data_IF_275944003500
#
_entry.id   IF_275944003500
#
_cell.length_a   1.000
_cell.length_b   1.000
_cell.length_c   1.000
_cell.angle_alpha   90.00
_cell.angle_beta   90.00
_cell.angle_gamma   90.00
#
_symmetry.space_group_name_H-M   'P 1'
#
loop_
_entity.id
_entity.type
_entity.pdbx_description
1 polymer ?
2 non-polymer ?
3 water ?
#
# COMPACT_ATOMS: atom_id res chain seq x y z
N UNK A 5 20.29 -12.39 13.02
CA UNK A 5 20.90 -13.23 11.99
C UNK A 5 22.09 -12.56 11.29
N UNK A 6 22.90 -11.78 12.02
CA UNK A 6 23.93 -10.98 11.39
C UNK A 6 23.33 -9.89 10.51
N UNK A 7 23.92 -9.65 9.35
CA UNK A 7 23.41 -8.64 8.42
C UNK A 7 22.21 -9.11 7.57
N UNK A 8 21.88 -10.39 7.66
CA UNK A 8 20.69 -10.91 6.97
C UNK A 8 19.42 -10.31 7.57
N UNK A 9 18.41 -10.05 6.73
CA UNK A 9 17.14 -9.56 7.24
C UNK A 9 16.15 -10.71 7.31
N UNK A 10 15.25 -10.65 8.28
CA UNK A 10 14.26 -11.69 8.53
C UNK A 10 12.85 -11.11 8.57
N UNK A 11 11.85 -11.97 8.77
CA UNK A 11 10.46 -11.57 8.73
C UNK A 11 10.15 -10.44 9.73
N UNK A 12 9.21 -9.58 9.35
CA UNK A 12 8.70 -8.52 10.21
C UNK A 12 7.27 -8.86 10.57
N UNK A 13 6.95 -8.80 11.85
CA UNK A 13 5.62 -9.19 12.29
C UNK A 13 4.79 -7.98 12.60
N UNK A 14 3.60 -7.93 11.99
CA UNK A 14 2.63 -6.89 12.33
C UNK A 14 1.30 -7.53 12.74
N UNK A 15 0.97 -7.41 14.02
CA UNK A 15 -0.29 -7.92 14.54
C UNK A 15 -0.47 -9.39 14.16
N UNK A 16 0.58 -10.17 14.36
CA UNK A 16 0.53 -11.60 14.09
C UNK A 16 0.80 -12.02 12.65
N UNK A 17 0.85 -11.05 11.73
CA UNK A 17 1.08 -11.32 10.31
C UNK A 17 2.56 -11.18 10.00
N UNK A 18 3.14 -12.20 9.40
CA UNK A 18 4.55 -12.14 9.03
C UNK A 18 4.71 -11.56 7.63
N UNK A 19 5.54 -10.52 7.53
CA UNK A 19 5.89 -9.91 6.28
C UNK A 19 7.32 -10.25 5.91
N UNK A 20 7.53 -10.76 4.69
CA UNK A 20 8.92 -10.95 4.26
C UNK A 20 9.61 -9.60 4.08
N UNK A 21 10.91 -9.57 4.35
CA UNK A 21 11.61 -8.29 4.27
C UNK A 21 11.86 -7.84 2.85
N UNK A 22 11.80 -8.78 1.92
CA UNK A 22 11.94 -8.46 0.52
C UNK A 22 10.94 -9.32 -0.23
N UNK A 23 10.50 -8.86 -1.39
CA UNK A 23 9.65 -9.63 -2.30
C UNK A 23 10.18 -9.42 -3.70
N UNK A 24 10.57 -10.51 -4.36
CA UNK A 24 11.08 -10.47 -5.74
C UNK A 24 10.03 -11.05 -6.65
N UNK A 25 9.32 -10.21 -7.41
CA UNK A 25 8.32 -10.79 -8.34
C UNK A 25 8.90 -11.02 -9.73
N UNK A 29 12.52 -8.52 -13.53
CA UNK A 29 12.23 -9.36 -12.37
C UNK A 29 13.18 -9.04 -11.23
N UNK A 30 12.89 -7.95 -10.51
CA UNK A 30 13.79 -7.44 -9.48
C UNK A 30 13.16 -7.39 -8.09
N UNK A 31 14.02 -7.28 -7.07
CA UNK A 31 13.63 -7.43 -5.67
C UNK A 31 13.17 -6.12 -5.01
N UNK A 32 12.06 -6.19 -4.28
CA UNK A 32 11.53 -5.03 -3.57
C UNK A 32 11.72 -5.22 -2.06
N UNK A 33 12.10 -4.16 -1.39
CA UNK A 33 12.26 -4.18 0.05
C UNK A 33 11.09 -3.62 0.81
N UNK A 34 10.79 -4.25 1.93
CA UNK A 34 9.79 -3.76 2.86
C UNK A 34 10.21 -2.41 3.44
N UNK A 35 9.45 -1.37 3.14
CA UNK A 35 9.72 -0.04 3.68
C UNK A 35 9.02 0.16 4.98
N UNK A 36 7.86 -0.48 5.13
CA UNK A 36 7.11 -0.30 6.35
C UNK A 36 5.83 -1.11 6.31
N UNK A 37 5.24 -1.33 7.48
CA UNK A 37 4.04 -2.14 7.56
C UNK A 37 3.24 -1.72 8.77
N UNK A 38 1.92 -1.65 8.62
CA UNK A 38 1.08 -1.23 9.72
C UNK A 38 -0.31 -1.81 9.54
N UNK A 39 -1.27 -1.24 10.24
CA UNK A 39 -2.64 -1.79 10.20
C UNK A 39 -3.65 -0.74 9.84
N UNK A 40 -4.74 -1.17 9.21
CA UNK A 40 -5.85 -0.28 8.95
C UNK A 40 -7.04 -0.77 9.79
N UNK A 41 -7.67 0.18 10.46
CA UNK A 41 -8.83 -0.11 11.27
C UNK A 41 -10.04 0.47 10.57
N UNK A 42 -11.22 0.01 10.96
CA UNK A 42 -12.43 0.59 10.45
C UNK A 42 -13.34 0.84 11.65
N UNK A 43 -14.17 1.86 11.57
CA UNK A 43 -15.12 2.14 12.66
C UNK A 43 -16.48 1.58 12.34
N UNK A 44 -17.05 0.78 13.26
CA UNK A 44 -18.41 0.30 13.17
C UNK A 44 -19.18 0.86 14.35
N UNK A 45 -20.18 1.71 14.08
CA UNK A 45 -20.87 2.42 15.16
C UNK A 45 -19.77 3.10 15.99
N UNK A 46 -19.73 2.92 17.30
CA UNK A 46 -18.71 3.60 18.10
C UNK A 46 -17.40 2.83 18.28
N UNK A 47 -17.28 1.72 17.57
CA UNK A 47 -16.25 0.72 17.82
C UNK A 47 -15.20 0.71 16.71
N UNK A 48 -13.90 0.73 17.04
CA UNK A 48 -12.89 0.62 15.98
C UNK A 48 -12.31 -0.80 15.97
N UNK A 49 -12.17 -1.42 14.82
CA UNK A 49 -11.53 -2.74 14.79
C UNK A 49 -10.47 -2.80 13.69
N UNK A 50 -9.42 -3.54 13.95
CA UNK A 50 -8.34 -3.72 12.96
C UNK A 50 -8.74 -4.75 11.94
N UNK A 51 -8.74 -4.38 10.65
CA UNK A 51 -9.18 -5.34 9.63
C UNK A 51 -8.09 -5.78 8.67
N UNK A 52 -7.06 -4.97 8.46
CA UNK A 52 -5.98 -5.42 7.59
C UNK A 52 -4.65 -4.99 8.06
N UNK A 53 -3.65 -5.78 7.68
CA UNK A 53 -2.25 -5.42 7.83
C UNK A 53 -1.67 -5.14 6.42
N UNK A 54 -0.95 -4.02 6.31
CA UNK A 54 -0.48 -3.51 5.03
C UNK A 54 1.02 -3.37 5.07
N UNK A 55 1.69 -3.96 4.08
CA UNK A 55 3.14 -3.80 3.92
C UNK A 55 3.46 -3.12 2.60
N UNK A 56 4.33 -2.13 2.66
CA UNK A 56 4.70 -1.32 1.51
C UNK A 56 6.13 -1.65 1.10
N UNK A 57 6.30 -2.00 -0.16
CA UNK A 57 7.57 -2.49 -0.74
C UNK A 57 7.97 -1.62 -1.89
N UNK A 58 9.28 -1.41 -2.10
CA UNK A 58 9.74 -0.69 -3.27
C UNK A 58 11.18 -1.07 -3.51
N UNK A 59 11.68 -0.78 -4.72
CA UNK A 59 13.09 -1.03 -5.05
C UNK A 59 13.97 -0.07 -4.23
N UNK A 60 14.85 -0.62 -3.39
CA UNK A 60 15.49 0.20 -2.33
C UNK A 60 16.50 1.22 -2.84
N UNK A 61 17.45 0.81 -3.67
CA UNK A 61 18.43 1.76 -4.16
C UNK A 61 17.73 2.81 -5.02
N UNK A 62 16.81 2.36 -5.85
CA UNK A 62 16.16 3.25 -6.79
C UNK A 62 15.33 4.27 -6.04
N UNK A 63 14.55 3.83 -5.05
CA UNK A 63 13.71 4.78 -4.35
C UNK A 63 14.57 5.72 -3.50
N UNK A 64 15.70 5.24 -2.98
CA UNK A 64 16.59 6.12 -2.22
C UNK A 64 17.10 7.25 -3.09
N UNK A 65 17.40 6.94 -4.35
CA UNK A 65 17.98 7.95 -5.24
C UNK A 65 16.96 9.03 -5.63
N UNK A 66 15.67 8.72 -5.48
CA UNK A 66 14.59 9.68 -5.76
C UNK A 66 14.14 10.47 -4.55
N UNK A 67 14.69 10.16 -3.38
CA UNK A 67 14.26 10.83 -2.15
C UNK A 67 15.42 11.48 -1.42
N UNK A 68 16.53 11.68 -2.15
CA UNK A 68 17.75 12.24 -1.56
C UNK A 68 17.51 13.53 -0.79
N UNK A 69 16.54 14.31 -1.24
CA UNK A 69 16.32 15.61 -0.62
C UNK A 69 15.83 15.42 0.82
N UNK A 70 15.33 14.22 1.14
CA UNK A 70 14.77 13.96 2.46
C UNK A 70 15.79 13.37 3.43
N UNK A 71 17.01 13.19 2.93
CA UNK A 71 18.10 12.61 3.71
C UNK A 71 18.36 13.45 4.96
N UNK A 72 18.74 12.79 6.05
CA UNK A 72 19.08 13.51 7.28
C UNK A 72 17.89 13.87 8.15
N UNK A 73 16.69 13.40 7.79
CA UNK A 73 15.50 13.66 8.59
C UNK A 73 15.10 12.39 9.32
N UNK A 74 14.75 12.52 10.59
CA UNK A 74 14.30 11.37 11.37
C UNK A 74 12.87 11.01 10.97
N UNK A 75 12.47 9.79 11.33
CA UNK A 75 11.13 9.30 11.02
C UNK A 75 10.09 10.27 11.53
N UNK A 76 10.31 10.79 12.74
CA UNK A 76 9.38 11.74 13.37
C UNK A 76 9.21 13.01 12.55
N UNK A 77 10.31 13.55 12.04
CA UNK A 77 10.23 14.70 11.14
C UNK A 77 9.49 14.36 9.85
N UNK A 78 9.82 13.20 9.28
CA UNK A 78 9.26 12.83 7.99
C UNK A 78 7.76 12.64 8.08
N UNK A 79 7.31 12.10 9.21
CA UNK A 79 5.90 11.82 9.40
C UNK A 79 5.06 13.08 9.26
N UNK A 80 5.62 14.22 9.64
CA UNK A 80 4.86 15.47 9.61
C UNK A 80 5.09 16.32 8.35
N UNK A 81 5.81 15.76 7.37
CA UNK A 81 5.97 16.43 6.08
C UNK A 81 5.15 15.68 5.05
N UNK A 82 3.94 16.19 4.77
CA UNK A 82 3.01 15.52 3.87
C UNK A 82 3.63 15.44 2.47
N UNK A 83 4.47 16.42 2.14
CA UNK A 83 5.21 16.42 0.88
C UNK A 83 6.17 15.24 0.73
N UNK A 84 6.54 14.62 1.85
CA UNK A 84 7.42 13.48 1.78
C UNK A 84 6.67 12.27 1.22
N UNK A 85 5.46 12.02 1.74
CA UNK A 85 4.68 10.86 1.31
C UNK A 85 4.18 11.04 -0.11
N UNK A 86 3.95 12.29 -0.51
CA UNK A 86 3.60 12.60 -1.88
C UNK A 86 4.75 12.25 -2.85
N UNK A 87 5.98 12.61 -2.48
CA UNK A 87 7.14 12.24 -3.29
C UNK A 87 7.29 10.72 -3.40
N UNK A 88 6.94 10.03 -2.33
CA UNK A 88 7.07 8.58 -2.31
C UNK A 88 6.10 7.93 -3.30
N UNK A 89 4.86 8.36 -3.23
CA UNK A 89 3.85 7.93 -4.19
C UNK A 89 4.22 8.20 -5.66
N UNK A 90 4.69 9.41 -5.96
CA UNK A 90 4.92 9.80 -7.34
C UNK A 90 6.30 9.38 -7.89
N UNK A 91 7.17 8.86 -7.04
CA UNK A 91 8.47 8.39 -7.52
C UNK A 91 8.29 7.31 -8.61
N UNK A 92 9.01 7.44 -9.75
CA UNK A 92 8.84 6.44 -10.83
C UNK A 92 9.66 5.19 -10.57
N UNK A 93 9.13 4.37 -9.68
CA UNK A 93 9.79 3.21 -9.17
C UNK A 93 8.73 2.15 -8.98
N UNK A 94 9.09 0.89 -9.16
CA UNK A 94 8.18 -0.20 -8.91
C UNK A 94 7.82 -0.28 -7.43
N UNK A 95 6.55 -0.50 -7.13
CA UNK A 95 6.04 -0.56 -5.76
C UNK A 95 5.01 -1.66 -5.61
N UNK A 96 4.86 -2.13 -4.39
CA UNK A 96 3.94 -3.18 -4.08
C UNK A 96 3.34 -2.90 -2.72
N UNK A 97 2.02 -2.97 -2.64
CA UNK A 97 1.32 -2.97 -1.37
C UNK A 97 0.76 -4.34 -1.19
N UNK A 98 1.09 -4.93 -0.07
CA UNK A 98 0.65 -6.26 0.29
C UNK A 98 -0.32 -6.15 1.45
N UNK A 99 -1.54 -6.60 1.24
CA UNK A 99 -2.61 -6.43 2.22
C UNK A 99 -3.11 -7.78 2.70
N UNK A 100 -3.04 -8.02 4.00
CA UNK A 100 -3.47 -9.27 4.59
C UNK A 100 -4.65 -9.01 5.53
N UNK A 101 -5.72 -9.78 5.35
CA UNK A 101 -6.91 -9.66 6.19
C UNK A 101 -6.68 -10.18 7.61
N UNK A 102 -7.04 -9.37 8.59
CA UNK A 102 -7.00 -9.77 10.00
C UNK A 102 -8.33 -10.32 10.42
N UNK A 103 -9.36 -9.91 9.70
CA UNK A 103 -10.72 -10.33 9.97
C UNK A 103 -11.37 -10.62 8.64
N UNK A 104 -12.40 -11.48 8.65
CA UNK A 104 -13.03 -11.80 7.37
C UNK A 104 -13.72 -10.59 6.73
N UNK A 105 -13.55 -10.46 5.42
CA UNK A 105 -14.18 -9.38 4.67
C UNK A 105 -14.67 -9.93 3.36
N UNK A 106 -15.88 -9.52 2.95
CA UNK A 106 -16.34 -9.79 1.60
C UNK A 106 -15.64 -8.80 0.70
N UNK A 107 -15.64 -9.06 -0.60
CA UNK A 107 -14.94 -8.18 -1.50
C UNK A 107 -15.64 -6.84 -1.56
N UNK A 108 -16.97 -6.82 -1.42
CA UNK A 108 -17.70 -5.55 -1.40
C UNK A 108 -17.36 -4.74 -0.15
N UNK A 109 -17.23 -5.42 0.99
CA UNK A 109 -16.85 -4.75 2.24
C UNK A 109 -15.45 -4.18 2.11
N UNK A 110 -14.57 -4.90 1.43
CA UNK A 110 -13.20 -4.44 1.29
C UNK A 110 -13.16 -3.24 0.33
N UNK A 111 -13.76 -3.37 -0.84
CA UNK A 111 -13.56 -2.37 -1.86
C UNK A 111 -14.45 -1.14 -1.65
N UNK A 112 -15.51 -1.27 -0.85
CA UNK A 112 -16.38 -0.16 -0.54
C UNK A 112 -15.56 0.93 0.13
N UNK A 113 -15.00 0.61 1.28
CA UNK A 113 -14.25 1.60 2.04
C UNK A 113 -12.94 2.01 1.36
N UNK A 114 -12.21 1.06 0.78
CA UNK A 114 -10.93 1.41 0.16
C UNK A 114 -11.23 2.29 -1.07
N UNK A 115 -12.32 1.97 -1.77
CA UNK A 115 -12.72 2.75 -2.91
C UNK A 115 -13.14 4.16 -2.52
N UNK A 116 -13.89 4.28 -1.44
CA UNK A 116 -14.27 5.61 -0.98
C UNK A 116 -13.07 6.39 -0.48
N UNK A 117 -12.09 5.73 0.17
CA UNK A 117 -10.85 6.44 0.55
C UNK A 117 -10.13 7.00 -0.67
N UNK A 118 -10.09 6.21 -1.73
CA UNK A 118 -9.41 6.58 -2.96
C UNK A 118 -10.15 7.71 -3.66
N UNK A 119 -11.47 7.60 -3.72
CA UNK A 119 -12.28 8.65 -4.31
C UNK A 119 -12.11 9.95 -3.55
N UNK A 120 -12.12 9.85 -2.22
CA UNK A 120 -12.01 11.05 -1.39
C UNK A 120 -10.66 11.74 -1.63
N UNK A 121 -9.59 10.95 -1.72
CA UNK A 121 -8.26 11.46 -2.04
C UNK A 121 -8.21 12.16 -3.40
N UNK A 122 -8.80 11.55 -4.42
CA UNK A 122 -8.87 12.15 -5.77
C UNK A 122 -9.65 13.43 -5.79
N UNK A 123 -10.79 13.45 -5.12
CA UNK A 123 -11.61 14.64 -5.11
C UNK A 123 -10.88 15.82 -4.48
N UNK A 124 -10.11 15.55 -3.44
CA UNK A 124 -9.38 16.60 -2.72
C UNK A 124 -8.31 17.22 -3.61
N UNK A 125 -7.78 16.42 -4.52
CA UNK A 125 -6.78 16.86 -5.46
C UNK A 125 -7.35 17.49 -6.73
N UNK A 126 -8.67 17.48 -6.87
CA UNK A 126 -9.30 17.93 -8.11
C UNK A 126 -9.05 16.96 -9.27
N UNK A 127 -8.84 15.68 -8.94
CA UNK A 127 -8.52 14.66 -9.93
C UNK A 127 -9.57 13.53 -10.00
N UNK A 128 -10.83 13.83 -9.69
CA UNK A 128 -11.88 12.83 -9.83
C UNK A 128 -12.78 13.17 -11.02
N UNK A 129 -12.36 12.70 -12.20
CA UNK A 129 -13.07 12.97 -13.43
C UNK A 129 -13.59 11.64 -13.98
N UNK A 130 -14.16 11.67 -15.18
CA UNK A 130 -14.75 10.44 -15.72
C UNK A 130 -13.76 9.24 -15.76
N UNK A 131 -12.49 9.50 -16.05
CA UNK A 131 -11.52 8.40 -16.15
C UNK A 131 -11.32 7.70 -14.82
N UNK A 132 -11.15 8.50 -13.76
CA UNK A 132 -10.94 7.93 -12.44
C UNK A 132 -12.23 7.27 -11.92
N UNK A 133 -13.37 7.85 -12.24
CA UNK A 133 -14.63 7.22 -11.87
C UNK A 133 -14.78 5.83 -12.53
N UNK A 134 -14.41 5.71 -13.80
CA UNK A 134 -14.43 4.39 -14.47
C UNK A 134 -13.43 3.40 -13.83
N UNK A 135 -12.26 3.90 -13.43
CA UNK A 135 -11.26 3.07 -12.77
C UNK A 135 -11.81 2.57 -11.44
N UNK A 136 -12.51 3.43 -10.72
CA UNK A 136 -13.13 3.03 -9.46
C UNK A 136 -14.20 1.97 -9.70
N UNK A 137 -14.98 2.16 -10.74
CA UNK A 137 -16.00 1.15 -11.09
C UNK A 137 -15.34 -0.17 -11.45
N UNK A 138 -14.23 -0.13 -12.19
CA UNK A 138 -13.53 -1.37 -12.53
C UNK A 138 -13.01 -2.07 -11.27
N UNK A 139 -12.50 -1.27 -10.36
CA UNK A 139 -11.99 -1.73 -9.07
C UNK A 139 -13.08 -2.46 -8.29
N UNK A 140 -14.22 -1.83 -8.10
CA UNK A 140 -15.27 -2.47 -7.33
C UNK A 140 -15.80 -3.70 -8.06
N UNK A 141 -15.81 -3.65 -9.38
CA UNK A 141 -16.29 -4.78 -10.19
C UNK A 141 -15.45 -6.00 -9.88
N UNK A 142 -14.13 -5.80 -9.85
CA UNK A 142 -13.21 -6.89 -9.60
C UNK A 142 -13.50 -7.52 -8.26
N UNK A 143 -13.68 -6.71 -7.22
CA UNK A 143 -13.83 -7.25 -5.89
C UNK A 143 -15.22 -7.80 -5.59
N UNK A 144 -16.18 -7.47 -6.45
CA UNK A 144 -17.59 -7.67 -6.10
C UNK A 144 -17.93 -9.09 -5.59
N UNK A 145 -17.45 -10.13 -6.28
CA UNK A 145 -17.88 -11.48 -5.89
C UNK A 145 -16.82 -12.24 -5.08
N UNK A 146 -15.77 -11.55 -4.67
CA UNK A 146 -14.69 -12.21 -3.97
C UNK A 146 -14.96 -12.23 -2.48
N UNK A 147 -14.29 -13.12 -1.76
CA UNK A 147 -14.36 -13.14 -0.30
C UNK A 147 -12.96 -13.35 0.26
N UNK A 148 -12.72 -12.78 1.44
CA UNK A 148 -11.38 -12.73 2.00
C UNK A 148 -11.38 -13.14 3.45
N UNK A 149 -11.19 -14.44 3.70
CA UNK A 149 -11.04 -14.87 5.10
C UNK A 149 -9.72 -14.35 5.68
N UNK A 150 -9.59 -14.37 7.02
CA UNK A 150 -8.32 -14.02 7.65
C UNK A 150 -7.15 -14.77 7.02
N UNK A 151 -6.06 -14.06 6.79
CA UNK A 151 -4.88 -14.62 6.21
C UNK A 151 -4.83 -14.49 4.70
N UNK A 152 -5.96 -14.24 4.07
CA UNK A 152 -5.94 -14.03 2.62
C UNK A 152 -5.22 -12.72 2.35
N UNK A 153 -4.58 -12.63 1.18
CA UNK A 153 -3.69 -11.51 0.87
C UNK A 153 -3.98 -10.95 -0.51
N UNK A 154 -4.00 -9.63 -0.58
CA UNK A 154 -4.17 -8.90 -1.81
C UNK A 154 -2.85 -8.23 -2.12
N UNK A 155 -2.43 -8.34 -3.38
CA UNK A 155 -1.21 -7.66 -3.84
C UNK A 155 -1.59 -6.56 -4.82
N UNK A 156 -1.22 -5.32 -4.51
CA UNK A 156 -1.40 -4.19 -5.38
C UNK A 156 -0.01 -3.82 -5.91
N UNK A 157 0.26 -4.17 -7.15
CA UNK A 157 1.57 -4.01 -7.73
C UNK A 157 1.58 -2.89 -8.74
N UNK A 158 2.37 -1.86 -8.48
CA UNK A 158 2.53 -0.78 -9.44
C UNK A 158 3.83 -1.02 -10.18
N UNK A 159 3.75 -1.74 -11.30
CA UNK A 159 4.93 -2.07 -12.10
C UNK A 159 5.48 -0.79 -12.70
N UNK A 160 4.59 0.07 -13.20
CA UNK A 160 4.94 1.47 -13.46
C UNK A 160 3.87 2.35 -12.79
N UNK A 161 4.15 3.66 -12.65
CA UNK A 161 3.14 4.58 -12.11
C UNK A 161 1.82 4.59 -12.91
N UNK A 162 1.88 4.12 -14.15
CA UNK A 162 0.70 4.15 -15.01
C UNK A 162 -0.31 3.05 -14.72
N UNK A 163 0.11 1.95 -14.11
CA UNK A 163 -0.76 0.77 -14.03
C UNK A 163 -0.75 0.08 -12.66
N UNK A 164 -1.93 -0.34 -12.25
CA UNK A 164 -2.15 -1.07 -11.01
C UNK A 164 -2.50 -2.53 -11.29
N UNK A 165 -1.62 -3.46 -10.95
CA UNK A 165 -1.91 -4.90 -11.13
C UNK A 165 -2.38 -5.49 -9.82
N UNK A 166 -3.53 -6.14 -9.83
CA UNK A 166 -4.09 -6.72 -8.63
C UNK A 166 -4.11 -8.22 -8.74
N UNK A 167 -3.69 -8.90 -7.68
CA UNK A 167 -3.80 -10.34 -7.62
C UNK A 167 -4.01 -10.72 -6.15
N UNK A 168 -4.28 -12.00 -5.87
CA UNK A 168 -4.43 -12.32 -4.47
C UNK A 168 -4.21 -13.78 -4.23
N UNK A 169 -4.06 -14.15 -2.97
CA UNK A 169 -3.89 -15.54 -2.59
C UNK A 169 -4.53 -15.81 -1.22
N UNK A 170 -4.90 -17.06 -0.98
CA UNK A 170 -5.60 -17.43 0.25
C UNK A 170 -4.66 -17.38 1.45
N UNK A 171 -3.37 -17.55 1.16
CA UNK A 171 -2.32 -17.36 2.15
C UNK A 171 -1.45 -16.19 1.70
N UNK A 172 -0.28 -16.00 2.30
CA UNK A 172 0.57 -14.88 1.94
C UNK A 172 1.43 -15.11 0.71
N UNK A 173 1.22 -16.22 0.01
CA UNK A 173 2.13 -16.58 -1.08
C UNK A 173 1.86 -15.73 -2.30
N UNK A 174 2.88 -15.61 -3.14
CA UNK A 174 2.83 -14.76 -4.32
C UNK A 174 2.05 -15.43 -5.47
N UNK A 175 1.15 -14.67 -6.11
CA UNK A 175 0.54 -15.19 -7.34
C UNK A 175 1.51 -15.17 -8.52
N UNK A 176 1.28 -15.94 -9.59
CA UNK A 176 2.19 -15.92 -10.74
C UNK A 176 1.92 -14.76 -11.69
N UNK A 177 0.75 -14.13 -11.59
CA UNK A 177 0.42 -13.10 -12.54
C UNK A 177 -0.69 -12.23 -11.99
N UNK A 178 -0.88 -11.08 -12.60
CA UNK A 178 -1.97 -10.19 -12.26
C UNK A 178 -3.29 -10.87 -12.61
N UNK A 179 -4.32 -10.64 -11.79
CA UNK A 179 -5.67 -11.13 -12.10
C UNK A 179 -6.48 -10.01 -12.78
N UNK A 180 -6.24 -8.78 -12.38
CA UNK A 180 -6.94 -7.61 -12.95
C UNK A 180 -5.97 -6.46 -12.98
N UNK A 181 -6.08 -5.60 -13.98
CA UNK A 181 -5.13 -4.51 -14.09
C UNK A 181 -5.94 -3.24 -14.38
N UNK A 182 -5.68 -2.19 -13.63
CA UNK A 182 -6.39 -0.89 -13.82
C UNK A 182 -5.38 0.10 -14.35
N UNK A 183 -5.66 0.61 -15.55
CA UNK A 183 -4.72 1.45 -16.27
C UNK A 183 -5.13 2.91 -16.15
N UNK A 184 -4.97 3.46 -14.96
CA UNK A 184 -5.24 4.89 -14.75
C UNK A 184 -4.31 5.33 -13.66
N UNK A 185 -3.42 6.23 -14.04
CA UNK A 185 -2.30 6.61 -13.20
C UNK A 185 -2.80 7.31 -11.93
N UNK A 186 -3.79 8.18 -12.08
CA UNK A 186 -4.27 8.95 -10.94
C UNK A 186 -4.92 8.02 -9.92
N UNK A 187 -5.72 7.10 -10.40
CA UNK A 187 -6.39 6.15 -9.51
C UNK A 187 -5.36 5.27 -8.78
N UNK A 188 -4.40 4.74 -9.52
CA UNK A 188 -3.33 3.95 -8.91
C UNK A 188 -2.59 4.72 -7.80
N UNK A 189 -2.22 5.95 -8.09
CA UNK A 189 -1.49 6.78 -7.17
C UNK A 189 -2.31 7.02 -5.90
N UNK A 190 -3.58 7.34 -6.07
CA UNK A 190 -4.41 7.67 -4.93
C UNK A 190 -4.65 6.39 -4.10
N UNK A 191 -4.85 5.25 -4.76
CA UNK A 191 -5.02 4.00 -4.01
C UNK A 191 -3.76 3.67 -3.21
N UNK A 192 -2.59 3.78 -3.83
CA UNK A 192 -1.34 3.50 -3.13
C UNK A 192 -1.22 4.49 -1.97
N UNK A 193 -1.61 5.73 -2.22
CA UNK A 193 -1.61 6.76 -1.20
C UNK A 193 -2.41 6.31 0.00
N UNK A 194 -3.58 5.74 -0.23
CA UNK A 194 -4.34 5.25 0.91
C UNK A 194 -3.61 4.04 1.54
N UNK A 195 -2.89 3.21 0.77
CA UNK A 195 -2.21 2.05 1.39
C UNK A 195 -1.06 2.53 2.27
N UNK A 196 -0.36 3.58 1.81
CA UNK A 196 0.69 4.20 2.64
C UNK A 196 0.11 4.72 3.93
N UNK A 197 -1.19 5.04 3.89
CA UNK A 197 -1.88 5.47 5.10
C UNK A 197 -2.16 6.95 5.16
N UNK A 198 -2.01 7.64 4.02
CA UNK A 198 -2.23 9.09 3.93
C UNK A 198 -3.66 9.51 4.30
N UNK A 199 -3.83 10.76 4.74
CA UNK A 199 -5.15 11.31 5.03
C UNK A 199 -5.87 10.52 6.12
N UNK A 200 -5.11 10.08 7.11
CA UNK A 200 -5.65 9.40 8.26
C UNK A 200 -6.02 7.93 8.08
N UNK A 201 -5.82 7.36 6.90
CA UNK A 201 -6.21 5.95 6.67
C UNK A 201 -5.39 4.98 7.57
N UNK A 202 -4.08 5.16 7.65
CA UNK A 202 -3.26 4.30 8.51
C UNK A 202 -2.04 5.06 9.03
N UNK A 203 -2.19 5.79 10.16
CA UNK A 203 -1.05 6.44 10.82
C UNK A 203 0.05 5.43 11.12
N UNK A 204 -0.31 4.19 11.48
CA UNK A 204 0.73 3.20 11.80
C UNK A 204 1.55 2.81 10.55
N UNK A 205 0.94 2.61 9.38
CA UNK A 205 1.72 2.32 8.18
C UNK A 205 2.56 3.53 7.82
N UNK A 206 1.99 4.74 7.91
CA UNK A 206 2.78 5.92 7.56
C UNK A 206 4.05 6.02 8.39
N UNK A 207 3.91 5.79 9.69
CA UNK A 207 5.02 5.94 10.63
C UNK A 207 6.06 4.89 10.35
N UNK A 208 5.61 3.68 10.04
CA UNK A 208 6.53 2.60 9.77
C UNK A 208 7.30 2.86 8.46
N UNK A 209 6.62 3.34 7.43
CA UNK A 209 7.29 3.65 6.15
C UNK A 209 8.28 4.80 6.36
N UNK A 210 7.92 5.82 7.13
CA UNK A 210 8.89 6.87 7.43
C UNK A 210 10.15 6.32 8.13
N UNK A 211 9.99 5.33 9.01
CA UNK A 211 11.13 4.72 9.69
C UNK A 211 12.02 3.94 8.72
N UNK A 212 11.39 3.13 7.88
CA UNK A 212 12.13 2.33 6.91
C UNK A 212 12.87 3.21 5.91
N UNK A 213 12.21 4.27 5.44
CA UNK A 213 12.88 5.13 4.50
C UNK A 213 13.99 5.96 5.18
N UNK A 214 13.75 6.41 6.40
CA UNK A 214 14.78 7.13 7.13
C UNK A 214 16.02 6.23 7.24
N UNK A 215 15.79 4.96 7.55
CA UNK A 215 16.91 4.01 7.67
C UNK A 215 17.57 3.83 6.30
N UNK A 216 16.78 3.66 5.26
CA UNK A 216 17.31 3.45 3.92
C UNK A 216 18.18 4.64 3.47
N UNK A 217 17.71 5.85 3.72
CA UNK A 217 18.45 7.04 3.29
C UNK A 217 19.78 7.19 4.04
N UNK A 218 19.83 6.68 5.26
CA UNK A 218 21.07 6.69 6.07
C UNK A 218 22.07 5.64 5.62
N UNK A 219 21.57 4.53 5.09
CA UNK A 219 22.42 3.45 4.65
C UNK A 219 23.31 3.98 3.52
X LIG B 1 -9.46 -5.36 16.61
X LIG C 1 -6.36 -2.24 3.17
#
# INVERSE_FOLDING_TARGET
SHGSHGMAVTKVTVDGIEFPPTITPPGSSKSLTLLGAGVRGIQIEGVEIKVTAIGIYAEPEVIASHLQKWKGKSASELVEDDGFFKDLVQAPVEKLARVTMLKPLTGAQYSGKVGENTKDALKALGKYSEAEEEALEEFREFFKTKSFPPGSTIFFHLSSPSTLQISFSTDGSLPEEAEATIENANFAAALLGTMLGKNGVSPSTKASVAEGISALLMKNKDEKEV
CL CL
CL CL
#
